data_IF_896649904011
#
_entry.id   IF_896649904011
#
_cell.length_a   1.000
_cell.length_b   1.000
_cell.length_c   1.000
_cell.angle_alpha   90.00
_cell.angle_beta   90.00
_cell.angle_gamma   90.00
#
_symmetry.space_group_name_H-M   'P 1'
#
loop_
_entity.id
_entity.type
_entity.pdbx_description
1 polymer ?
#
# COMPACT_ATOMS: atom_id res chain seq x y z
N UNK A 1 -3.95 40.87 -12.21
CA UNK A 1 -5.37 41.44 -11.98
C UNK A 1 -5.20 39.55 -11.78
N UNK A 2 -4.99 39.23 -10.19
CA UNK A 2 -4.44 38.24 -9.69
C UNK A 2 -6.19 37.19 -9.80
N UNK A 3 -6.48 36.19 -10.07
CA UNK A 3 -7.55 35.76 -10.25
C UNK A 3 -7.65 35.21 -8.74
N UNK A 4 -8.34 35.22 -7.65
CA UNK A 4 -9.04 34.44 -6.53
C UNK A 4 -10.01 33.36 -7.32
N UNK A 5 -9.41 32.37 -7.11
CA UNK A 5 -10.88 31.35 -6.98
C UNK A 5 -11.23 31.32 -5.99
N UNK A 6 -12.44 31.73 -5.81
CA UNK A 6 -13.17 31.76 -4.66
C UNK A 6 -14.03 29.91 -4.45
N UNK A 7 -13.27 29.15 -3.69
CA UNK A 7 -13.75 27.82 -3.47
C UNK A 7 -14.72 28.00 -2.85
N UNK A 8 -16.20 27.58 -2.86
CA UNK A 8 -17.16 27.34 -2.02
C UNK A 8 -16.70 26.81 -0.33
N UNK A 9 -17.20 27.35 0.30
CA UNK A 9 -17.45 26.93 1.59
C UNK A 9 -17.61 25.39 1.62
N UNK A 10 -17.19 24.38 2.17
CA UNK A 10 -17.39 22.92 2.02
C UNK A 10 -16.45 21.94 0.96
N UNK A 11 -16.04 22.57 0.24
CA UNK A 11 -14.99 21.97 -0.48
C UNK A 11 -13.33 21.84 0.23
N UNK A 12 -12.45 21.14 0.52
CA UNK A 12 -11.30 20.96 0.89
C UNK A 12 -10.05 21.19 -0.53
N UNK A 13 -9.09 21.96 0.56
CA UNK A 13 -7.98 21.99 -0.25
C UNK A 13 -7.36 20.34 -1.02
N UNK A 14 -6.85 20.76 -1.97
CA UNK A 14 -5.94 19.56 -2.50
C UNK A 14 -4.96 19.17 -1.33
N UNK A 15 -4.39 20.01 -0.60
CA UNK A 15 -3.30 20.00 0.31
C UNK A 15 -4.54 18.94 1.74
N UNK A 16 -5.59 19.56 1.99
CA UNK A 16 -6.37 18.81 3.56
C UNK A 16 -7.07 17.65 2.60
N UNK A 17 -7.21 17.72 1.56
CA UNK A 17 -7.59 16.01 1.00
C UNK A 17 -6.28 15.14 1.05
N UNK A 18 -5.49 15.72 0.46
CA UNK A 18 -3.74 14.84 1.06
C UNK A 18 -3.62 14.20 2.08
N UNK A 19 -3.73 15.00 3.01
CA UNK A 19 -3.52 14.75 4.54
C UNK A 19 -4.80 13.67 5.16
N UNK A 20 -5.49 14.35 4.88
CA UNK A 20 -7.04 13.27 5.57
C UNK A 20 -6.76 11.93 4.61
N UNK A 21 -5.67 11.31 3.52
CA UNK A 21 -5.42 10.59 2.95
C UNK A 21 -4.56 9.87 3.72
N UNK A 22 -3.36 10.34 4.01
CA UNK A 22 -2.28 10.30 5.17
C UNK A 22 -2.65 9.55 6.34
N UNK A 23 -3.75 10.46 6.69
CA UNK A 23 -3.99 10.31 8.29
C UNK A 23 -4.98 9.06 8.10
N UNK A 24 -6.07 8.82 7.31
CA UNK A 24 -6.83 7.43 7.01
C UNK A 24 -5.40 5.99 6.55
N UNK A 25 -4.96 6.41 6.01
CA UNK A 25 -3.27 5.17 5.54
C UNK A 25 -3.15 4.79 6.96
N UNK A 26 -2.50 5.72 7.57
CA UNK A 26 -1.17 5.94 8.43
C UNK A 26 -2.49 4.79 9.80
N UNK A 27 -3.91 5.14 9.52
CA UNK A 27 -4.63 4.46 10.96
C UNK A 27 -4.97 3.24 10.86
N UNK A 28 -5.21 3.09 9.03
CA UNK A 28 -5.52 1.55 8.81
C UNK A 28 -3.90 0.99 8.83
N UNK A 29 -2.83 1.08 8.78
CA UNK A 29 -1.60 0.36 9.15
C UNK A 29 -1.15 -0.22 10.53
N UNK A 30 -1.58 0.97 11.05
CA UNK A 30 -1.62 1.09 12.49
C UNK A 30 -2.37 -0.30 13.30
N UNK A 31 -3.81 -0.49 12.60
CA UNK A 31 -4.22 -1.06 12.96
C UNK A 31 -3.99 -3.06 12.88
N UNK A 32 -3.42 -2.82 11.60
CA UNK A 32 -3.03 -4.04 11.04
C UNK A 32 -1.45 -4.15 11.45
N UNK A 33 -1.10 -3.19 11.62
CA UNK A 33 0.33 -3.54 12.61
C UNK A 33 0.23 -4.01 14.25
N UNK A 34 -0.59 -3.88 14.84
CA UNK A 34 -0.85 -4.06 16.00
C UNK A 34 -1.52 -5.59 15.84
N UNK A 35 -2.46 -5.78 14.86
CA UNK A 35 -2.74 -7.46 14.82
C UNK A 35 -1.88 -8.69 14.40
N UNK A 36 -0.74 -8.19 13.94
CA UNK A 36 0.64 -8.73 13.50
C UNK A 36 1.19 -8.63 14.74
N UNK A 37 1.69 -7.58 15.86
CA UNK A 37 2.45 -7.81 16.78
C UNK A 37 2.29 -8.79 17.77
N UNK A 38 0.71 -8.52 18.34
CA UNK A 38 0.02 -9.88 18.94
C UNK A 38 0.19 -11.44 18.52
N UNK A 39 0.17 -11.28 17.03
CA UNK A 39 0.82 -12.84 16.85
C UNK A 39 2.67 -12.90 16.79
N UNK A 40 3.19 -12.01 16.33
CA UNK A 40 4.74 -12.24 16.51
C UNK A 40 4.78 -12.11 17.87
N UNK A 41 4.18 -11.81 18.60
CA UNK A 41 5.02 -11.90 20.65
C UNK A 41 4.88 -13.28 20.72
N UNK A 42 4.11 -13.86 20.37
CA UNK A 42 3.61 -15.51 20.56
C UNK A 42 4.62 -16.32 19.71
N UNK A 43 5.23 -15.92 18.53
CA UNK A 43 6.33 -16.96 18.01
C UNK A 43 7.71 -15.99 18.66
N UNK A 44 7.67 -14.61 19.40
CA UNK A 44 9.06 -14.51 19.75
C UNK A 44 9.38 -14.69 21.40
N UNK A 45 8.33 -14.51 21.75
CA UNK A 45 7.99 -15.55 23.36
C UNK A 45 7.83 -13.97 24.46
N UNK A 46 8.04 -12.70 23.32
CA UNK A 46 7.88 -11.52 24.16
C UNK A 46 7.39 -10.19 23.39
N UNK A 47 6.89 -9.16 23.78
CA UNK A 47 6.79 -8.25 23.26
C UNK A 47 8.15 -8.14 22.39
N UNK A 48 7.47 -7.54 20.67
CA UNK A 48 8.67 -7.33 19.80
C UNK A 48 8.99 -5.45 20.60
N UNK A 49 10.83 -5.24 20.21
CA UNK A 49 11.50 -4.21 20.53
C UNK A 49 11.55 -3.29 19.01
N UNK A 50 11.43 -4.06 17.94
CA UNK A 50 11.79 -3.14 16.66
C UNK A 50 10.95 -3.83 15.76
N UNK A 51 10.66 -3.18 14.65
CA UNK A 51 9.79 -3.84 12.73
C UNK A 51 10.68 -2.85 12.16
N UNK A 52 10.78 -4.24 10.93
CA UNK A 52 10.92 -3.70 9.98
C UNK A 52 9.63 -3.56 8.83
N UNK A 53 8.92 -2.57 8.32
CA UNK A 53 8.35 -2.08 7.29
C UNK A 53 8.54 -2.54 5.60
N UNK A 54 8.18 -3.30 5.49
CA UNK A 54 8.54 -3.37 3.62
C UNK A 54 7.42 -3.04 2.95
N UNK A 55 7.53 -1.73 2.33
CA UNK A 55 6.78 -1.00 1.54
C UNK A 55 6.61 -2.09 0.11
N UNK A 56 5.26 -1.65 -0.91
CA UNK A 56 4.97 -2.69 -1.93
C UNK A 56 5.83 -1.81 -2.75
N UNK A 57 6.62 -2.69 -3.97
CA UNK A 57 7.58 -2.23 -5.11
C UNK A 57 6.21 -1.48 -6.15
N UNK A 58 6.99 -0.56 -6.69
CA UNK A 58 6.54 0.27 -7.67
C UNK A 58 5.28 -0.60 -8.51
N UNK A 59 5.84 -1.49 -9.06
CA UNK A 59 5.10 -2.65 -10.59
C UNK A 59 3.55 -2.90 -9.94
N UNK A 60 3.76 -3.61 -8.51
CA UNK A 60 2.47 -3.53 -7.65
C UNK A 60 1.75 -3.12 -7.67
N UNK A 61 1.98 -1.29 -7.65
CA UNK A 61 1.08 -0.01 -7.66
C UNK A 61 0.43 0.03 -8.92
N UNK A 62 1.54 -0.01 -9.82
CA UNK A 62 0.94 -0.02 -11.42
C UNK A 62 0.26 -0.68 -11.81
N UNK A 63 0.51 -1.91 -11.23
CA UNK A 63 -0.32 -3.71 -11.83
C UNK A 63 -1.69 -3.20 -11.25
N UNK A 64 -1.95 -2.95 -9.94
CA UNK A 64 -3.57 -2.42 -9.10
C UNK A 64 -4.27 -1.12 -9.79
N UNK A 65 -3.34 -0.63 -10.14
CA UNK A 65 -3.97 0.71 -10.79
C UNK A 65 -4.05 0.43 -12.57
N UNK A 66 -3.99 -0.69 -12.71
CA UNK A 66 -4.07 -0.96 -14.40
C UNK A 66 -5.23 -2.02 -14.07
N UNK A 67 -5.40 -2.42 -13.54
CA UNK A 67 -6.74 -3.56 -12.79
C UNK A 67 -7.67 -2.77 -12.71
N UNK A 68 -7.77 -1.79 -11.48
CA UNK A 68 -8.60 -0.91 -11.46
C UNK A 68 -9.38 -0.17 -12.85
N UNK A 69 -8.10 0.39 -13.55
CA UNK A 69 -8.98 1.38 -14.66
C UNK A 69 -9.40 0.16 -15.53
N UNK A 70 -9.33 -1.12 -15.83
CA UNK A 70 -10.43 -2.17 -16.62
C UNK A 70 -11.41 -2.50 -15.98
N UNK A 71 -11.37 -2.54 -14.44
CA UNK A 71 -12.77 -2.77 -14.14
C UNK A 71 -13.32 -1.66 -14.00
N UNK A 72 -13.14 -0.33 -14.17
CA UNK A 72 -13.68 1.04 -13.80
C UNK A 72 -14.45 1.17 -15.48
N UNK A 73 -13.86 1.12 -16.43
CA UNK A 73 -13.77 0.51 -18.03
C UNK A 73 -15.34 -0.32 -18.37
N UNK A 74 -15.77 -0.70 -17.04
CA UNK A 74 -16.70 -2.12 -17.30
C UNK A 74 -16.39 -3.38 -17.55
N UNK A 75 -15.06 -3.25 -18.12
CA UNK A 75 -14.67 -4.84 -18.26
C UNK A 75 -14.56 -5.74 -17.49
N UNK A 76 -14.65 -7.09 -17.76
CA UNK A 76 -14.51 -8.16 -16.23
C UNK A 76 -12.79 -8.36 -15.87
N UNK A 77 -12.84 -8.45 -14.76
CA UNK A 77 -11.44 -8.25 -13.49
C UNK A 77 -10.64 -10.02 -14.62
N UNK A 78 -11.53 -10.68 -14.23
CA UNK A 78 -10.98 -12.30 -15.03
C UNK A 78 -10.39 -11.66 -16.09
N UNK A 79 -10.63 -11.30 -17.09
CA UNK A 79 -10.29 -11.20 -18.68
C UNK A 79 -9.06 -9.81 -19.07
N UNK A 80 -8.57 -9.12 -17.28
CA UNK A 80 -7.51 -8.31 -17.55
C UNK A 80 -6.37 -9.54 -17.19
N UNK A 81 -6.54 -10.77 -17.02
CA UNK A 81 -5.34 -11.11 -17.21
C UNK A 81 -4.42 -11.70 -18.74
N UNK A 82 -5.11 -11.58 -19.74
CA UNK A 82 -4.96 -11.54 -21.14
C UNK A 82 -4.14 -10.25 -21.56
N UNK A 83 -4.47 -9.59 -20.47
CA UNK A 83 -3.97 -7.73 -21.06
C UNK A 83 -2.38 -7.82 -20.02
N UNK A 84 -2.30 -8.54 -19.11
CA UNK A 84 -1.40 -8.39 -18.38
C UNK A 84 0.50 -8.57 -19.05
N UNK A 85 0.47 -9.35 -20.12
CA UNK A 85 1.60 -9.49 -20.94
C UNK A 85 2.16 -8.29 -21.50
N UNK A 86 1.42 -7.17 -21.87
CA UNK A 86 1.22 -6.10 -22.58
C UNK A 86 1.65 -4.70 -21.67
N UNK A 87 1.62 -4.64 -20.21
CA UNK A 87 1.82 -3.76 -19.53
C UNK A 87 3.01 -3.49 -19.54
N UNK A 88 3.39 -2.28 -19.58
CA UNK A 88 4.85 -1.41 -19.81
C UNK A 88 6.01 -2.16 -18.78
N UNK A 89 5.78 -2.45 -17.89
CA UNK A 89 6.43 -3.19 -16.55
C UNK A 89 6.76 -4.52 -16.49
N UNK A 90 5.92 -5.48 -17.80
CA UNK A 90 5.96 -7.07 -17.79
C UNK A 90 6.93 -7.09 -18.92
N UNK A 91 8.20 -7.86 -18.57
CA UNK A 91 9.23 -8.44 -19.38
C UNK A 91 9.18 -10.11 -19.28
N UNK A 92 10.26 -10.60 -20.12
CA UNK A 92 9.88 -12.17 -20.56
C UNK A 92 10.46 -12.78 -19.05
N UNK A 93 11.07 -11.84 -18.50
CA UNK A 93 12.16 -12.52 -17.20
C UNK A 93 11.28 -12.68 -15.71
N UNK A 94 10.44 -11.58 -15.69
CA UNK A 94 9.64 -11.27 -14.48
C UNK A 94 8.15 -11.52 -14.95
N UNK A 95 8.03 -11.88 -15.94
CA UNK A 95 6.58 -12.33 -16.47
C UNK A 95 5.76 -13.13 -15.26
N UNK A 96 6.26 -14.36 -14.89
CA UNK A 96 5.69 -15.34 -14.45
C UNK A 96 5.54 -14.65 -13.02
N UNK A 97 6.27 -14.69 -12.14
CA UNK A 97 6.46 -13.84 -11.35
C UNK A 97 5.18 -12.64 -11.07
N UNK A 98 4.95 -11.90 -12.26
CA UNK A 98 3.92 -11.09 -11.77
C UNK A 98 2.90 -11.97 -12.34
N UNK A 99 2.54 -12.96 -13.04
CA UNK A 99 1.17 -13.66 -13.08
C UNK A 99 1.15 -14.58 -12.04
N UNK A 100 2.03 -15.25 -11.25
CA UNK A 100 1.82 -15.61 -10.22
C UNK A 100 1.07 -14.77 -8.72
N UNK A 101 1.75 -13.68 -9.18
CA UNK A 101 1.25 -12.92 -7.63
C UNK A 101 0.02 -11.98 -8.52
N UNK A 102 -0.25 -11.42 -9.78
CA UNK A 102 -1.67 -11.41 -10.26
C UNK A 102 -2.36 -12.06 -9.60
N UNK A 103 -2.53 -13.78 -9.90
CA UNK A 103 -3.81 -14.44 -9.46
C UNK A 103 -3.89 -14.83 -7.84
N UNK A 104 -2.91 -14.93 -7.15
CA UNK A 104 -2.68 -15.49 -5.78
C UNK A 104 -3.02 -14.41 -5.03
N UNK A 105 -2.87 -13.20 -5.30
CA UNK A 105 -2.45 -12.06 -4.20
C UNK A 105 -3.60 -10.62 -4.90
N UNK A 106 -2.95 -9.90 -5.90
CA UNK A 106 -3.73 -8.60 -6.51
C UNK A 106 -5.35 -9.33 -6.83
N UNK A 107 -5.64 -9.99 -7.38
CA UNK A 107 -6.74 -10.63 -7.79
C UNK A 107 -7.76 -10.39 -6.78
N UNK A 108 -7.88 -11.03 -5.67
CA UNK A 108 -8.48 -11.12 -4.17
C UNK A 108 -8.47 -10.82 -3.74
N UNK A 109 -7.75 -8.93 -3.89
CA UNK A 109 -7.81 -7.74 -3.17
C UNK A 109 -8.48 -6.70 -4.03
N UNK A 110 -8.42 -6.72 -5.09
CA UNK A 110 -9.08 -6.18 -5.82
C UNK A 110 -10.35 -6.00 -5.73
N UNK A 111 -11.33 -7.00 -5.44
CA UNK A 111 -12.47 -7.15 -4.46
C UNK A 111 -12.83 -6.99 -3.24
N UNK A 112 -11.77 -6.62 -2.65
CA UNK A 112 -11.96 -6.38 -0.95
C UNK A 112 -11.59 -5.01 -0.83
N UNK A 113 -10.70 -3.99 -1.22
CA UNK A 113 -10.33 -3.33 -1.43
C UNK A 113 -11.99 -2.23 -1.70
N UNK A 114 -12.00 -1.02 -0.91
CA UNK A 114 -12.98 0.03 -0.81
C UNK A 114 -12.62 0.83 -2.22
N UNK A 115 -13.87 1.58 -2.00
CA UNK A 115 -13.71 2.80 -3.46
C UNK A 115 -12.42 3.67 -2.93
N UNK A 116 -12.69 3.71 -1.38
CA UNK A 116 -11.26 5.03 -1.17
C UNK A 116 -10.44 4.64 -1.38
N UNK A 117 -10.14 3.20 -0.93
CA UNK A 117 -8.42 2.75 -1.14
C UNK A 117 -8.18 2.68 -2.37
N UNK A 118 -9.30 2.52 -3.16
CA UNK A 118 -8.92 2.30 -5.20
C UNK A 118 -8.42 3.98 -5.33
N UNK A 119 -9.56 4.42 -4.96
CA UNK A 119 -8.93 6.29 -5.19
C UNK A 119 -7.67 6.43 -4.57
N UNK A 120 -7.17 6.17 -3.17
CA UNK A 120 -5.92 6.30 -2.96
C UNK A 120 -4.63 6.12 -3.72
N UNK A 121 -5.04 4.16 -4.08
CA UNK A 121 -4.02 3.30 -5.12
C UNK A 121 -4.10 4.48 -6.59
N UNK A 122 -4.61 4.53 -6.83
CA UNK A 122 -4.82 5.34 -8.08
C UNK A 122 -4.74 6.75 -7.86
N UNK A 123 -4.13 7.73 -6.47
CA UNK A 123 -3.77 8.86 -6.17
C UNK A 123 -2.14 8.38 -6.21
N UNK A 124 -1.92 9.97 -5.58
CA UNK A 124 -0.19 10.41 -5.37
C UNK A 124 0.19 10.29 -4.04
N UNK A 125 -0.55 9.00 -3.51
CA UNK A 125 -0.40 8.72 -1.78
C UNK A 125 1.29 7.87 -1.89
N UNK A 126 2.10 8.21 -1.25
CA UNK A 126 3.73 7.50 -1.01
C UNK A 126 3.55 7.53 0.56
N UNK A 127 3.16 5.94 0.24
CA UNK A 127 3.62 5.00 1.42
C UNK A 127 4.70 5.31 2.80
N UNK A 128 5.70 5.19 1.82
CA UNK A 128 6.93 5.39 2.47
C UNK A 128 7.32 6.44 2.87
N UNK A 129 7.09 7.66 2.51
CA UNK A 129 7.09 8.85 2.97
C UNK A 129 6.64 9.10 4.28
N UNK A 130 4.93 8.51 4.01
CA UNK A 130 3.94 8.97 5.48
C UNK A 130 4.52 8.36 6.42
N UNK A 131 4.96 7.03 5.82
CA UNK A 131 5.03 6.10 6.89
C UNK A 131 6.64 6.32 8.02
N UNK A 132 7.25 6.64 7.19
CA UNK A 132 9.13 7.62 7.37
C UNK A 132 8.85 8.83 8.31
N UNK A 133 7.81 9.88 8.28
CA UNK A 133 7.43 11.18 8.80
C UNK A 133 6.76 10.62 10.09
N UNK A 134 5.93 9.49 10.46
CA UNK A 134 5.10 8.99 11.25
C UNK A 134 6.00 7.83 12.27
N UNK A 135 7.36 7.74 11.73
CA UNK A 135 8.25 6.73 12.69
C UNK A 135 8.31 6.86 13.96
N UNK A 136 8.52 7.89 14.62
CA UNK A 136 8.53 8.38 16.14
C UNK A 136 6.93 7.94 16.47
N UNK A 137 6.11 8.58 15.92
CA UNK A 137 4.79 8.34 17.12
C UNK A 137 4.32 6.92 16.55
N UNK A 138 4.47 5.92 15.42
CA UNK A 138 4.53 4.09 14.80
C UNK A 138 4.88 3.82 16.38
N UNK A 139 6.43 4.35 16.60
CA UNK A 139 7.56 3.42 17.74
C UNK A 139 6.36 3.54 19.02
N UNK A 140 6.18 4.59 19.19
CA UNK A 140 5.22 4.94 20.62
C UNK A 140 4.53 4.80 20.73
N UNK A 141 3.27 4.32 19.65
CA UNK A 141 1.62 3.67 19.44
C UNK A 141 2.34 1.90 20.00
N UNK A 142 3.07 1.52 19.39
CA UNK A 142 3.08 0.24 19.52
C UNK A 142 3.95 -0.03 20.37
N UNK A 143 5.05 0.74 21.29
CA UNK A 143 5.50 -0.05 22.13
C UNK A 143 7.17 -0.21 21.74
N UNK A 144 7.58 0.31 20.24
CA UNK A 144 8.57 -0.17 19.79
C UNK A 144 9.61 0.88 20.05
N UNK A 145 11.19 0.00 20.36
CA UNK A 145 12.22 0.93 20.20
C UNK A 145 12.75 1.80 19.12
N UNK A 146 12.69 1.22 17.69
CA UNK A 146 12.38 1.37 16.18
C UNK A 146 11.89 0.88 15.41
N UNK A 147 11.71 1.17 14.30
CA UNK A 147 10.68 1.23 12.97
C UNK A 147 11.73 1.81 11.78
N UNK A 148 12.00 0.29 10.79
CA UNK A 148 12.84 0.59 9.96
C UNK A 148 12.05 0.71 8.59
N UNK A 149 11.58 1.38 7.60
CA UNK A 149 10.68 1.75 7.11
C UNK A 149 11.64 1.42 5.60
N UNK A 150 11.27 0.55 4.76
CA UNK A 150 12.26 -0.03 3.54
C UNK A 150 11.40 -0.08 1.85
N UNK A 151 11.41 0.93 1.44
CA UNK A 151 10.83 1.02 0.09
C UNK A 151 11.82 0.21 -1.01
N UNK A 152 10.86 -0.66 -1.26
CA UNK A 152 11.07 -2.20 -2.06
C UNK A 152 11.79 -2.20 -2.84
N UNK A 153 12.85 -2.46 -2.35
CA UNK A 153 14.52 -3.10 -3.48
C UNK A 153 14.15 -3.84 -3.75
N UNK A 154 14.20 -4.91 -3.14
CA UNK A 154 14.02 -6.47 -3.20
C UNK A 154 12.88 -7.03 -3.21
N UNK A 155 12.05 -8.46 -3.61
CA UNK A 155 10.88 -9.14 -3.95
C UNK A 155 11.79 -10.43 -3.19
N UNK A 156 11.83 -10.71 -1.57
CA UNK A 156 12.43 -11.69 -0.97
C UNK A 156 11.69 -12.06 0.13
N UNK A 157 11.45 -13.39 0.62
CA UNK A 157 10.86 -13.45 2.12
C UNK A 157 9.34 -12.53 1.84
N UNK A 158 9.48 -12.61 3.36
CA UNK A 158 8.45 -11.48 3.65
C UNK A 158 7.53 -10.07 2.86
N UNK A 159 8.72 -9.61 2.64
CA UNK A 159 9.37 -8.17 1.56
C UNK A 159 7.90 -8.36 0.65
N UNK A 160 8.09 -9.73 0.11
CA UNK A 160 7.14 -10.52 -1.18
C UNK A 160 5.42 -10.30 -1.19
N UNK A 161 5.41 -9.99 0.52
CA UNK A 161 4.12 -10.18 0.54
C UNK A 161 3.13 -8.82 0.46
N UNK A 162 3.87 -7.48 0.27
CA UNK A 162 3.71 -6.39 0.48
C UNK A 162 3.19 -6.28 -0.79
N UNK A 163 1.72 -5.29 -0.64
CA UNK A 163 0.85 -5.11 -1.68
C UNK A 163 0.73 -3.56 -1.43
N UNK A 164 0.07 -2.37 -2.18
CA UNK A 164 -0.17 -1.23 -2.04
C UNK A 164 -1.31 -1.15 -0.83
N UNK A 165 -1.27 -0.06 -0.14
CA UNK A 165 -1.57 -0.10 0.88
C UNK A 165 -1.85 -0.88 2.06
N UNK A 166 -0.86 -1.80 1.98
CA UNK A 166 -0.80 -3.27 2.99
C UNK A 166 0.10 -3.49 3.30
N UNK A 167 1.37 -2.93 3.48
CA UNK A 167 3.17 -3.34 3.60
C UNK A 167 3.33 -4.46 4.59
N UNK A 168 4.37 -5.32 4.04
CA UNK A 168 4.19 -6.35 5.26
C UNK A 168 5.35 -5.74 6.41
N UNK A 169 5.11 -6.50 7.49
CA UNK A 169 5.82 -5.83 8.75
C UNK A 169 5.95 -7.24 9.29
N UNK A 170 7.69 -7.17 9.80
CA UNK A 170 8.55 -8.06 10.21
C UNK A 170 9.02 -7.69 11.98
N UNK A 171 8.83 -7.87 13.19
CA UNK A 171 9.12 -8.14 14.19
C UNK A 171 9.94 -8.55 14.25
N UNK A 172 10.87 -8.22 15.28
CA UNK A 172 11.65 -8.45 16.27
C UNK A 172 11.66 -7.97 17.67
#
# INVERSE_FOLDING_TARGET
>A
VASRTFSLPGELSPKEEAALEAESYLRSFLEQARKVAKVASKHIGGEPKTATVHISRPWKRELAQAAIAHVNGGENVKTFASKLANLPFVQPENRGDIMGFWGKRMLPQIFKWSDDEKVMICGSLDEGRILAAASDFICGDLGLTSVDIEAGVVDVGRSSAAIPLAPSIVYS
#
